data_IF_004790897695
#
_entry.id   IF_004790897695
#
_cell.length_a   1.000
_cell.length_b   1.000
_cell.length_c   1.000
_cell.angle_alpha   90.00
_cell.angle_beta   90.00
_cell.angle_gamma   90.00
#
_symmetry.space_group_name_H-M   'P 1'
#
loop_
_entity.id
_entity.type
_entity.pdbx_description
1 polymer ?
#
# COMPACT_ATOMS: atom_id res chain seq x y z
N UNK A 1 9.16 13.66 -8.14
CA UNK A 1 10.09 14.34 -7.96
C UNK A 1 11.09 14.22 -6.96
N UNK A 2 11.77 14.36 -6.59
CA UNK A 2 12.65 14.88 -4.60
C UNK A 2 13.06 12.94 -4.01
N UNK A 3 12.89 12.27 -5.50
CA UNK A 3 13.08 10.53 -4.75
C UNK A 3 14.65 10.31 -5.04
N UNK A 4 15.44 9.74 -4.55
CA UNK A 4 16.84 9.20 -4.63
C UNK A 4 17.02 8.01 -5.57
N UNK A 5 17.99 8.07 -6.64
CA UNK A 5 18.16 6.73 -7.52
C UNK A 5 18.81 5.95 -6.72
N UNK A 6 18.81 4.70 -6.54
CA UNK A 6 19.16 3.86 -5.98
C UNK A 6 19.78 2.78 -6.45
N UNK A 7 20.21 3.26 -7.46
CA UNK A 7 21.28 2.75 -8.73
C UNK A 7 21.58 3.89 -9.82
N UNK A 8 23.08 3.57 -10.43
CA UNK A 8 24.10 4.31 -11.10
C UNK A 8 23.09 4.58 -12.52
N UNK A 9 22.47 5.19 -13.01
CA UNK A 9 22.03 5.52 -14.75
C UNK A 9 22.86 6.67 -15.71
N UNK A 10 23.96 5.87 -16.43
CA UNK A 10 24.41 6.86 -17.17
C UNK A 10 25.35 7.57 -16.11
N UNK A 11 25.20 9.40 -16.66
CA UNK A 11 26.02 9.99 -15.68
C UNK A 11 25.77 10.32 -14.41
N UNK A 12 24.00 9.77 -13.90
CA UNK A 12 23.52 10.05 -13.03
C UNK A 12 24.10 8.58 -11.69
N UNK A 13 24.71 9.05 -10.81
CA UNK A 13 25.20 8.56 -9.94
C UNK A 13 23.95 7.90 -9.02
N UNK A 14 24.01 6.61 -7.87
CA UNK A 14 23.14 6.11 -6.91
C UNK A 14 23.42 7.61 -6.29
N UNK A 15 22.30 7.77 -5.20
CA UNK A 15 21.82 9.22 -4.44
C UNK A 15 21.54 9.99 -5.22
N UNK A 16 21.76 10.51 -6.37
CA UNK A 16 20.96 11.09 -7.20
C UNK A 16 19.80 12.17 -6.69
N UNK A 17 19.36 12.89 -6.63
CA UNK A 17 17.62 13.36 -6.75
C UNK A 17 17.59 13.63 -8.01
N UNK A 18 16.15 13.05 -8.08
CA UNK A 18 15.37 13.42 -9.05
C UNK A 18 14.94 14.43 -9.47
N UNK A 19 15.15 15.57 -9.58
CA UNK A 19 14.32 16.63 -10.06
C UNK A 19 13.98 16.55 -11.29
N UNK A 20 13.72 17.93 -11.99
CA UNK A 20 13.16 18.15 -13.65
C UNK A 20 14.16 18.05 -14.43
N UNK A 21 15.64 18.35 -14.49
CA UNK A 21 16.64 18.09 -15.36
C UNK A 21 17.12 16.42 -15.25
N UNK A 22 17.21 16.07 -14.06
CA UNK A 22 17.53 14.60 -14.06
C UNK A 22 16.41 13.77 -14.61
N UNK A 23 14.99 14.22 -14.54
CA UNK A 23 14.15 13.55 -15.46
C UNK A 23 13.61 13.76 -16.59
N UNK A 24 14.25 14.11 -16.99
CA UNK A 24 14.53 14.93 -18.44
C UNK A 24 15.48 14.08 -19.15
N UNK A 25 16.92 13.95 -18.42
CA UNK A 25 17.70 13.50 -18.91
C UNK A 25 18.02 11.80 -18.93
N UNK A 26 17.13 11.33 -17.51
CA UNK A 26 16.56 9.86 -17.92
C UNK A 26 15.68 9.59 -18.58
N UNK A 27 14.97 10.49 -19.23
CA UNK A 27 13.37 10.21 -20.60
C UNK A 27 13.56 9.51 -20.91
N UNK A 28 14.54 9.37 -22.08
CA UNK A 28 14.77 9.08 -23.58
C UNK A 28 14.66 7.29 -23.01
N UNK A 29 15.35 7.00 -22.46
CA UNK A 29 15.88 5.34 -22.86
C UNK A 29 15.13 4.47 -21.81
N UNK A 30 14.51 4.40 -20.34
CA UNK A 30 14.29 3.66 -19.53
C UNK A 30 13.37 3.88 -18.52
N UNK A 31 12.38 5.05 -18.68
CA UNK A 31 11.40 5.50 -17.54
C UNK A 31 10.81 4.27 -16.27
N UNK A 32 10.48 3.13 -17.21
CA UNK A 32 10.19 2.03 -16.42
C UNK A 32 10.68 1.54 -15.59
N UNK A 33 12.38 1.60 -15.66
CA UNK A 33 12.66 0.50 -14.84
C UNK A 33 13.83 1.44 -14.04
N UNK A 34 13.52 2.88 -13.37
CA UNK A 34 14.70 3.54 -12.80
C UNK A 34 14.19 3.06 -11.16
N UNK A 35 15.42 2.24 -10.41
CA UNK A 35 15.17 2.20 -8.99
C UNK A 35 15.43 3.76 -8.23
N UNK A 36 14.55 3.71 -7.33
CA UNK A 36 14.42 4.68 -6.77
C UNK A 36 14.37 4.26 -5.34
N UNK A 37 15.13 5.25 -4.31
CA UNK A 37 14.91 4.67 -2.33
C UNK A 37 13.75 5.16 -2.58
N UNK A 38 12.62 4.24 -1.59
CA UNK A 38 11.73 4.23 -1.23
C UNK A 38 11.13 4.11 0.44
N UNK A 39 10.69 4.77 1.19
CA UNK A 39 10.00 4.27 2.49
C UNK A 39 9.96 3.08 3.00
N UNK A 40 8.58 2.42 1.79
CA UNK A 40 8.79 1.10 2.30
C UNK A 40 9.39 0.04 1.48
N UNK A 41 10.53 -0.03 1.14
CA UNK A 41 11.62 -1.02 0.74
C UNK A 41 13.01 -0.03 1.64
N UNK A 42 12.78 0.55 2.41
CA UNK A 42 14.01 1.26 2.99
C UNK A 42 14.17 0.59 4.51
N UNK A 43 16.14 0.00 4.67
CA UNK A 43 15.99 -1.03 6.23
C UNK A 43 16.87 -0.19 6.94
N UNK A 44 16.48 -0.31 7.87
CA UNK A 44 17.54 0.20 9.08
C UNK A 44 17.84 -0.33 10.32
N UNK A 45 19.24 -1.21 10.41
CA UNK A 45 19.20 -1.87 11.86
C UNK A 45 18.99 -0.72 12.98
N UNK A 46 18.76 0.40 12.95
CA UNK A 46 18.34 1.60 14.51
C UNK A 46 17.31 1.89 14.32
N UNK A 47 16.38 1.15 13.35
CA UNK A 47 14.92 1.88 13.21
C UNK A 47 15.13 2.85 12.40
N UNK A 48 14.07 3.48 12.63
CA UNK A 48 14.01 4.95 12.01
C UNK A 48 14.31 4.80 9.92
N UNK A 49 14.31 6.27 9.40
CA UNK A 49 14.08 5.78 7.84
C UNK A 49 15.31 6.94 7.67
N UNK A 50 15.67 6.08 6.74
CA UNK A 50 17.39 6.69 6.09
C UNK A 50 17.36 7.90 5.05
N UNK A 51 17.75 8.90 5.12
CA UNK A 51 17.85 10.26 4.66
C UNK A 51 17.36 10.32 3.16
N UNK A 52 18.29 9.47 2.56
CA UNK A 52 17.83 8.82 1.06
C UNK A 52 16.61 8.18 0.92
N UNK A 53 15.63 7.78 1.51
CA UNK A 53 14.50 7.09 1.03
C UNK A 53 13.63 8.10 2.07
N UNK A 54 14.04 9.25 3.11
CA UNK A 54 12.89 10.45 3.47
C UNK A 54 13.07 11.54 2.19
N UNK A 55 13.87 11.11 1.29
CA UNK A 55 14.53 11.88 -0.03
C UNK A 55 13.66 13.69 0.37
N UNK A 56 13.90 14.56 -0.34
CA UNK A 56 13.53 16.06 -0.53
C UNK A 56 12.23 16.15 -0.12
N UNK A 57 12.46 17.39 0.71
CA UNK A 57 11.12 17.90 1.44
C UNK A 57 10.95 19.43 1.07
N UNK A 58 10.60 19.97 2.38
CA UNK A 58 10.12 20.84 2.45
C UNK A 58 11.75 22.34 1.86
N UNK A 59 11.38 23.28 0.48
CA UNK A 59 12.53 23.85 0.43
C UNK A 59 13.48 23.06 -0.39
N UNK A 60 13.88 21.79 -0.78
CA UNK A 60 14.12 21.34 -2.21
C UNK A 60 15.55 20.78 -1.33
N UNK A 61 15.21 21.14 -0.13
CA UNK A 61 16.50 20.46 0.92
C UNK A 61 16.24 18.66 1.91
N UNK A 62 17.46 18.30 1.45
CA UNK A 62 17.44 17.01 2.21
C UNK A 62 16.51 16.83 2.97
N UNK A 63 16.20 16.11 3.76
CA UNK A 63 15.25 15.71 5.11
C UNK A 63 16.72 15.53 6.22
N UNK A 64 16.83 16.70 7.33
CA UNK A 64 17.80 16.47 8.63
C UNK A 64 18.07 15.39 9.47
N UNK A 65 18.94 15.06 10.07
CA UNK A 65 18.84 13.74 11.47
C UNK A 65 17.68 14.74 11.96
N UNK A 66 17.14 13.26 12.57
CA UNK A 66 16.43 14.11 13.80
C UNK A 66 15.15 14.36 13.73
N UNK A 67 14.97 14.97 12.44
CA UNK A 67 13.26 15.19 12.00
C UNK A 67 12.09 13.84 12.01
N UNK A 68 11.00 14.28 12.91
CA UNK A 68 10.18 13.52 12.48
C UNK A 68 9.10 13.49 10.92
N UNK A 69 10.11 12.53 10.18
CA UNK A 69 9.34 12.41 8.80
C UNK A 69 7.85 11.29 8.74
N UNK A 70 7.46 11.14 9.89
CA UNK A 70 6.13 10.50 10.27
C UNK A 70 5.18 11.26 10.55
N UNK A 71 5.51 12.21 11.05
CA UNK A 71 4.25 13.39 11.55
C UNK A 71 4.69 14.42 10.32
N UNK A 72 5.29 14.88 9.77
CA UNK A 72 5.03 15.74 8.80
C UNK A 72 4.28 14.99 7.74
N UNK A 73 4.90 13.68 7.37
CA UNK A 73 3.58 12.81 6.52
C UNK A 73 2.39 12.37 6.50
N UNK A 74 1.91 12.35 8.28
CA UNK A 74 0.91 12.13 8.66
C UNK A 74 -0.21 13.38 8.27
N UNK A 75 0.49 14.84 8.71
CA UNK A 75 -0.01 15.98 8.27
C UNK A 75 -0.38 16.66 7.23
N UNK A 76 0.44 16.12 6.27
CA UNK A 76 0.40 16.32 4.45
C UNK A 76 -0.83 15.69 4.25
N UNK A 77 -1.09 14.68 4.54
CA UNK A 77 -2.42 13.45 4.22
C UNK A 77 -3.59 14.23 5.09
N UNK A 78 -3.58 14.39 6.44
CA UNK A 78 -4.38 14.97 6.96
C UNK A 78 -4.98 16.09 6.64
N UNK A 79 -4.53 17.34 6.05
CA UNK A 79 -4.75 18.10 5.43
C UNK A 79 -5.77 18.51 4.51
N UNK A 80 -5.69 17.58 3.34
CA UNK A 80 -6.07 17.55 2.35
C UNK A 80 -7.87 16.96 2.79
N UNK A 81 -7.47 15.52 4.04
CA UNK A 81 -8.69 14.79 4.08
C UNK A 81 -9.73 15.59 5.01
N UNK A 82 -9.16 16.27 5.82
CA UNK A 82 -10.02 17.59 6.56
C UNK A 82 -11.02 18.67 6.11
N UNK A 83 -10.15 19.15 4.77
CA UNK A 83 -10.80 19.94 3.70
C UNK A 83 -11.74 19.34 3.02
N UNK A 84 -11.73 18.07 2.38
CA UNK A 84 -12.22 17.59 1.67
C UNK A 84 -14.00 17.19 2.56
N UNK A 85 -13.84 16.91 3.92
CA UNK A 85 -14.50 16.58 4.73
C UNK A 85 -15.47 17.85 4.90
N UNK A 86 -14.78 18.82 5.07
CA UNK A 86 -15.79 20.17 5.32
C UNK A 86 -16.10 20.38 4.05
N UNK A 87 -15.80 20.74 3.03
CA UNK A 87 -16.40 20.66 1.44
C UNK A 87 -17.35 19.84 1.32
N UNK A 88 -17.45 18.77 1.91
CA UNK A 88 -18.30 17.42 1.67
C UNK A 88 -19.85 18.16 2.54
N UNK A 89 -19.36 18.52 3.56
CA UNK A 89 -20.79 18.99 4.46
C UNK A 89 -21.18 20.57 3.99
N UNK A 90 -20.66 21.49 3.27
CA UNK A 90 -21.26 22.56 2.79
C UNK A 90 -21.74 21.90 1.44
N UNK A 91 -21.74 21.13 0.45
CA UNK A 91 -21.92 20.52 -0.89
C UNK A 91 -23.40 20.14 -0.68
N UNK A 92 -24.41 20.64 0.63
CA UNK A 92 -25.24 19.27 0.69
C UNK A 92 -26.36 19.89 0.01
N UNK A 93 -26.26 19.48 -1.41
CA UNK A 93 -27.06 19.41 -2.75
C UNK A 93 -27.23 19.44 -3.90
N UNK A 94 -26.27 18.91 -4.31
CA UNK A 94 -25.68 18.65 -5.70
C UNK A 94 -25.51 17.16 -5.82
N UNK A 95 -25.96 16.58 -6.83
CA UNK A 95 -26.08 15.24 -7.47
C UNK A 95 -25.77 13.61 -6.68
N UNK A 96 -26.74 12.76 -6.60
CA UNK A 96 -26.93 11.71 -6.33
C UNK A 96 -25.70 10.81 -6.58
N UNK A 97 -24.50 11.06 -7.63
CA UNK A 97 -24.17 9.93 -8.16
C UNK A 97 -22.60 10.63 -7.57
N UNK A 98 -22.26 11.69 -7.31
CA UNK A 98 -21.09 12.11 -6.60
C UNK A 98 -20.96 12.02 -5.50
N UNK A 99 -22.16 12.42 -4.47
CA UNK A 99 -22.00 12.46 -2.95
C UNK A 99 -21.62 11.19 -2.65
N UNK A 100 -22.11 9.71 -2.62
CA UNK A 100 -22.31 8.38 -2.66
C UNK A 100 -20.60 7.87 -2.63
N UNK A 101 -19.80 8.59 -3.67
CA UNK A 101 -18.53 8.02 -3.87
C UNK A 101 -17.80 8.69 -3.04
N UNK A 102 -18.11 10.08 -2.50
CA UNK A 102 -17.37 10.85 -1.49
C UNK A 102 -17.28 10.06 -0.08
N UNK A 103 -18.81 9.50 0.34
CA UNK A 103 -18.59 8.89 1.24
C UNK A 103 -17.90 7.51 1.77
N UNK A 104 -18.87 6.73 0.54
CA UNK A 104 -17.47 5.75 -0.18
C UNK A 104 -15.94 5.69 -0.08
N UNK A 105 -15.48 6.19 -0.35
CA UNK A 105 -14.27 7.00 -0.43
C UNK A 105 -13.96 7.35 0.87
N UNK A 106 -14.26 7.70 1.81
CA UNK A 106 -13.63 7.97 3.29
C UNK A 106 -13.44 6.60 4.26
N UNK A 107 -15.01 6.25 3.94
CA UNK A 107 -15.22 4.92 4.67
C UNK A 107 -13.96 3.71 4.21
N UNK A 108 -13.96 3.99 2.69
CA UNK A 108 -12.48 2.65 2.15
C UNK A 108 -11.43 3.29 2.51
N UNK A 109 -11.01 4.16 2.71
CA UNK A 109 -9.51 5.22 3.46
C UNK A 109 -9.54 4.17 5.25
N UNK A 110 -10.54 4.93 5.65
CA UNK A 110 -10.50 4.54 7.15
C UNK A 110 -10.75 2.50 7.30
N UNK A 111 -11.02 2.15 6.94
CA UNK A 111 -11.07 0.39 6.88
C UNK A 111 -9.62 0.15 6.07
N UNK A 112 -9.08 0.66 5.06
CA UNK A 112 -7.35 0.42 5.02
C UNK A 112 -6.86 1.05 6.38
N UNK A 113 -7.18 1.69 6.66
CA UNK A 113 -6.30 2.10 8.09
C UNK A 113 -6.45 1.37 9.33
N UNK A 114 -7.90 1.19 9.58
CA UNK A 114 -8.03 0.62 10.91
C UNK A 114 -8.08 -0.87 10.53
N UNK A 115 -8.00 -1.47 9.40
CA UNK A 115 -8.12 -3.24 9.09
C UNK A 115 -9.11 -3.92 10.53
N UNK A 116 -10.33 -3.61 9.65
CA UNK A 116 -11.45 -4.37 10.57
C UNK A 116 -11.02 -5.93 10.02
N UNK A 117 -11.61 -6.80 11.14
CA UNK A 117 -11.84 -8.37 10.97
C UNK A 117 -12.67 -8.61 9.87
N UNK A 118 -13.57 -7.40 9.58
CA UNK A 118 -14.23 -7.71 8.11
C UNK A 118 -14.29 -6.11 7.61
N UNK A 119 -14.36 -6.33 6.25
CA UNK A 119 -14.72 -5.59 5.40
C UNK A 119 -15.46 -5.51 4.56
N UNK A 120 -16.35 -3.86 5.01
CA UNK A 120 -17.57 -4.08 3.58
C UNK A 120 -17.97 -4.25 2.62
N UNK A 121 -16.42 -3.74 2.12
CA UNK A 121 -16.73 -3.69 0.14
C UNK A 121 -15.16 -4.71 0.17
N UNK A 122 -14.86 -5.84 0.87
CA UNK A 122 -13.25 -6.50 0.70
C UNK A 122 -13.70 -7.73 -0.46
N UNK A 123 -12.71 -7.48 -1.22
CA UNK A 123 -12.30 -7.77 -2.12
C UNK A 123 -12.06 -9.40 -2.05
N UNK A 124 -12.55 -10.36 -1.97
CA UNK A 124 -11.98 -11.89 -2.11
C UNK A 124 -10.63 -11.89 -2.51
N UNK A 125 -9.41 -13.16 -1.87
CA UNK A 125 -8.10 -12.85 -2.47
C UNK A 125 -8.24 -14.64 -2.55
N UNK A 126 -7.24 -15.01 -3.52
CA UNK A 126 -6.88 -16.54 -3.37
C UNK A 126 -6.26 -16.28 -2.60
N UNK A 127 -6.19 -18.14 -2.39
CA UNK A 127 -5.31 -18.45 -1.08
C UNK A 127 -4.39 -19.06 -1.67
N UNK A 128 -4.33 -19.79 -2.41
CA UNK A 128 -3.57 -20.74 -3.03
C UNK A 128 -3.00 -20.48 -4.17
N UNK A 129 -2.20 -20.71 -5.08
CA UNK A 129 -1.69 -20.51 -6.77
C UNK A 129 -2.89 -21.40 -7.29
N UNK A 130 -3.01 -20.46 -8.24
CA UNK A 130 -4.07 -21.50 -9.18
C UNK A 130 -4.44 -21.49 -10.57
N UNK A 131 -5.49 -21.75 -11.60
CA UNK A 131 -6.11 -21.23 -12.47
C UNK A 131 -7.14 -21.26 -12.08
N UNK A 132 -8.26 -19.99 -12.46
CA UNK A 132 -9.59 -19.51 -12.52
C UNK A 132 -10.27 -20.89 -13.76
N UNK A 133 -11.11 -21.87 -12.91
CA UNK A 133 -11.94 -22.47 -13.21
C UNK A 133 -13.28 -21.95 -14.17
N UNK A 134 -14.10 -21.98 -13.89
CA UNK A 134 -15.44 -21.43 -13.67
C UNK A 134 -15.77 -20.57 -12.97
N UNK A 135 -17.00 -19.93 -13.11
CA UNK A 135 -17.73 -18.70 -12.85
C UNK A 135 -19.40 -19.29 -12.67
N UNK A 136 -19.35 -19.21 -11.45
CA UNK A 136 -21.14 -19.48 -11.68
C UNK A 136 -22.13 -18.54 -10.33
N UNK A 137 -23.08 -18.30 -10.91
CA UNK A 137 -24.23 -17.97 -10.07
C UNK A 137 -24.48 -18.49 -8.78
N UNK A 138 -24.06 -17.76 -7.49
CA UNK A 138 -24.36 -18.03 -6.58
C UNK A 138 -25.93 -17.69 -6.01
N UNK A 139 -26.47 -19.08 -6.06
CA UNK A 139 -28.25 -18.61 -4.83
C UNK A 139 -28.51 -17.47 -4.10
N UNK A 140 -27.99 -16.94 -3.42
CA UNK A 140 -27.69 -15.93 -2.61
C UNK A 140 -27.66 -14.36 -3.29
N UNK A 141 -27.42 -14.89 -4.82
CA UNK A 141 -27.00 -13.02 -5.20
C UNK A 141 -25.64 -13.65 -5.59
N UNK A 142 -24.71 -12.48 -6.39
CA UNK A 142 -23.54 -12.72 -6.55
C UNK A 142 -22.50 -13.74 -7.30
N UNK A 143 -21.54 -13.98 -6.86
CA UNK A 143 -21.03 -15.43 -8.12
C UNK A 143 -20.41 -16.00 -7.03
N UNK A 144 -19.51 -17.81 -7.33
CA UNK A 144 -18.65 -18.09 -7.17
C UNK A 144 -18.01 -18.35 -8.30
N UNK A 145 -16.16 -18.30 -7.44
CA UNK A 145 -15.11 -17.80 -8.59
C UNK A 145 -14.43 -19.07 -8.31
N UNK A 146 -13.95 -20.24 -9.09
CA UNK A 146 -13.43 -21.29 -8.74
C UNK A 146 -11.43 -21.08 -9.00
N UNK A 147 -10.95 -21.29 -8.12
CA UNK A 147 -9.29 -20.98 -8.23
C UNK A 147 -8.93 -22.73 -8.58
N UNK A 148 -8.32 -23.80 -9.09
CA UNK A 148 -7.91 -24.64 -8.65
C UNK A 148 -8.89 -25.58 -7.46
N UNK A 149 -8.99 -25.96 -6.83
CA UNK A 149 -9.99 -26.76 -5.82
C UNK A 149 -10.89 -26.06 -4.98
N UNK A 150 -10.33 -24.77 -4.69
CA UNK A 150 -11.00 -24.21 -4.05
C UNK A 150 -11.93 -22.80 -4.82
N UNK A 151 -13.00 -22.41 -3.85
CA UNK A 151 -14.42 -21.35 -4.43
C UNK A 151 -14.35 -20.35 -3.72
N UNK A 152 -14.28 -19.37 -4.23
CA UNK A 152 -14.47 -17.73 -3.24
C UNK A 152 -16.20 -17.17 -3.80
N UNK A 153 -16.84 -16.82 -2.65
CA UNK A 153 -17.37 -15.84 -3.03
C UNK A 153 -17.19 -14.34 -3.38
N UNK A 154 -17.72 -13.96 -4.75
CA UNK A 154 -17.63 -13.04 -5.22
C UNK A 154 -19.03 -12.10 -4.57
N UNK A 155 -19.07 -11.07 -3.56
CA UNK A 155 -20.91 -9.97 -3.76
C UNK A 155 -21.00 -9.90 -4.85
N UNK A 156 -22.43 -9.38 -5.07
CA UNK A 156 -22.94 -8.88 -6.36
C UNK A 156 -23.18 -7.82 -6.19
N UNK A 157 -22.56 -6.59 -5.82
CA UNK A 157 -21.89 -5.37 -6.27
C UNK A 157 -20.57 -5.41 -6.31
N UNK A 158 -20.04 -6.42 -6.37
CA UNK A 158 -18.65 -6.23 -6.69
C UNK A 158 -18.32 -7.15 -8.20
N UNK A 159 -17.59 -5.83 -9.33
CA UNK A 159 -17.02 -6.53 -10.19
C UNK A 159 -15.69 -7.75 -10.29
N UNK A 160 -16.60 -8.74 -10.85
CA UNK A 160 -15.09 -10.05 -11.39
C UNK A 160 -13.86 -9.09 -11.89
N UNK A 161 -12.97 -9.45 -11.72
CA UNK A 161 -11.66 -8.76 -12.23
C UNK A 161 -10.82 -9.75 -12.82
N UNK A 162 -10.68 -10.83 -12.72
CA UNK A 162 -10.26 -12.10 -13.12
C UNK A 162 -11.37 -12.96 -14.57
N UNK A 163 -10.30 -13.83 -15.12
CA UNK A 163 -11.35 -14.54 -16.17
C UNK A 163 -10.78 -15.88 -16.30
N UNK A 164 -11.58 -17.19 -16.15
CA UNK A 164 -11.64 -18.63 -16.64
C UNK A 164 -10.34 -18.73 -17.51
N UNK A 165 -9.72 -19.63 -17.20
CA UNK A 165 -8.15 -19.71 -17.82
C UNK A 165 -6.64 -18.70 -16.95
N UNK A 166 -7.27 -18.25 -16.62
CA UNK A 166 -6.12 -16.99 -15.71
C UNK A 166 -5.51 -17.77 -14.86
N UNK A 167 -4.19 -17.99 -14.80
CA UNK A 167 -3.52 -18.18 -13.58
C UNK A 167 -3.13 -16.94 -12.32
N UNK A 168 -3.09 -17.49 -11.18
CA UNK A 168 -3.59 -16.49 -10.37
C UNK A 168 -2.43 -17.04 -9.09
N UNK A 169 -1.76 -16.40 -8.30
CA UNK A 169 -0.69 -16.46 -6.90
C UNK A 169 -2.17 -16.42 -5.86
N UNK A 170 -1.07 -16.86 -5.12
CA UNK A 170 -1.82 -16.62 -4.05
C UNK A 170 -1.88 -14.87 -3.28
N UNK A 171 -3.27 -14.50 -2.50
CA UNK A 171 -3.18 -12.98 -2.92
C UNK A 171 -3.68 -12.49 -3.92
N UNK A 172 -3.77 -12.77 -5.13
CA UNK A 172 -4.69 -12.08 -5.98
C UNK A 172 -6.04 -11.87 -5.63
N UNK A 173 -6.27 -10.46 -5.79
CA UNK A 173 -8.09 -10.27 -5.88
C UNK A 173 -8.56 -11.25 -6.97
N UNK A 174 -9.47 -11.34 -7.05
CA UNK A 174 -10.78 -11.94 -7.30
C UNK A 174 -11.56 -10.71 -7.87
N UNK A 175 -12.13 -9.73 -7.25
CA UNK A 175 -12.63 -8.81 -7.25
C UNK A 175 -11.91 -7.37 -7.45
N UNK A 176 -12.93 -5.85 -7.66
CA UNK A 176 -12.67 -4.85 -7.53
C UNK A 176 -12.79 -4.43 -6.31
N UNK A 177 -13.15 -4.98 -5.15
CA UNK A 177 -12.93 -4.67 -3.63
C UNK A 177 -12.25 -4.46 -3.15
N UNK A 178 -12.44 -3.83 -1.96
CA UNK A 178 -10.99 -3.74 -0.66
C UNK A 178 -10.46 -4.76 -1.10
N UNK A 179 -8.69 -4.82 -0.98
CA UNK A 179 -7.92 -5.70 -0.44
C UNK A 179 -7.35 -5.71 0.82
N UNK A 180 -7.74 -6.21 1.70
CA UNK A 180 -6.99 -6.52 3.19
C UNK A 180 -5.59 -6.31 3.37
N UNK A 181 -5.04 -5.40 3.18
CA UNK A 181 -3.13 -5.61 3.59
C UNK A 181 -2.70 -6.59 4.58
N UNK A 182 -3.83 -7.28 5.75
CA UNK A 182 -3.43 -8.09 6.17
C UNK A 182 -3.44 -9.78 5.63
N UNK A 183 -4.29 -10.03 4.95
CA UNK A 183 -3.57 -10.83 3.88
C UNK A 183 -2.69 -11.24 2.97
N UNK A 184 -2.74 -9.66 2.09
CA UNK A 184 -1.58 -9.96 1.66
C UNK A 184 -0.18 -9.83 2.28
N UNK A 185 0.02 -9.20 3.79
CA UNK A 185 1.07 -9.90 4.73
C UNK A 185 1.08 -11.35 4.55
N UNK A 186 0.26 -11.92 4.88
CA UNK A 186 0.31 -13.55 5.32
C UNK A 186 0.34 -14.06 3.88
N UNK A 187 -0.15 -13.49 2.99
CA UNK A 187 0.62 -14.39 1.09
C UNK A 187 1.65 -13.79 0.40
N UNK A 188 1.83 -13.09 0.70
CA UNK A 188 2.87 -12.43 -0.45
C UNK A 188 3.63 -11.68 0.20
N UNK A 189 3.58 -11.82 1.76
CA UNK A 189 4.55 -10.75 2.91
C UNK A 189 4.42 -9.33 2.65
N UNK A 190 5.22 -8.62 3.85
CA UNK A 190 5.27 -7.48 4.06
C UNK A 190 5.37 -6.35 3.57
N UNK A 191 6.37 -6.05 2.15
CA UNK A 191 6.49 -5.50 1.08
C UNK A 191 5.37 -5.28 0.03
N UNK A 192 4.55 -6.33 -0.16
CA UNK A 192 3.41 -6.08 -0.90
C UNK A 192 2.68 -5.61 -0.52
N UNK A 193 2.42 -5.96 0.76
CA UNK A 193 1.03 -5.19 1.45
C UNK A 193 1.79 -3.78 1.71
N UNK A 194 2.48 -3.36 2.19
CA UNK A 194 3.44 -2.42 1.65
C UNK A 194 2.70 -1.47 0.48
N UNK A 195 3.16 -2.17 -0.44
CA UNK A 195 3.06 -1.97 -1.85
C UNK A 195 1.24 -1.30 -2.18
N UNK A 196 0.75 -2.72 -1.96
CA UNK A 196 -1.01 -2.38 -2.20
C UNK A 196 -1.44 -1.53 -1.30
N UNK A 197 -1.28 -1.59 0.27
CA UNK A 197 -1.87 0.09 0.52
C UNK A 197 -1.47 1.08 -0.15
N UNK A 198 -0.24 1.06 -0.32
CA UNK A 198 0.06 2.68 -0.51
C UNK A 198 -0.45 3.16 -2.12
N UNK A 199 -0.57 2.05 -3.13
CA UNK A 199 -1.45 2.13 -4.20
C UNK A 199 -2.78 2.07 -4.30
N UNK A 200 -3.45 1.72 -3.12
CA UNK A 200 -4.89 1.79 -2.69
C UNK A 200 -5.24 3.05 -2.26
N UNK A 201 -4.54 3.53 -1.17
CA UNK A 201 -4.78 4.53 -0.20
C UNK A 201 -4.70 5.73 -1.31
N UNK A 202 -3.33 5.90 -2.12
CA UNK A 202 -3.02 6.96 -3.13
C UNK A 202 -4.22 7.01 -4.11
N UNK A 203 -5.35 6.28 -4.79
CA UNK A 203 -5.77 6.01 -5.64
C UNK A 203 -7.16 6.66 -5.32
N UNK A 204 -7.43 5.86 -4.03
CA UNK A 204 -8.83 6.77 -3.15
C UNK A 204 -8.78 7.82 -2.79
N UNK A 205 -7.28 8.71 -2.89
CA UNK A 205 -7.15 9.82 -2.28
C UNK A 205 -7.45 10.48 -3.86
N UNK A 206 -6.93 10.02 -4.81
CA UNK A 206 -6.79 10.90 -5.88
C UNK A 206 -8.32 10.83 -6.66
N UNK A 207 -8.94 9.89 -6.53
CA UNK A 207 -10.65 9.50 -7.08
C UNK A 207 -11.35 10.60 -6.42
N UNK A 208 -11.12 10.57 -4.72
CA UNK A 208 -11.74 11.97 -4.30
C UNK A 208 -11.10 13.41 -4.34
N UNK A 209 -10.74 13.68 -5.20
CA UNK A 209 -9.89 14.72 -5.73
C UNK A 209 -8.77 15.48 -4.81
N UNK A 210 -8.10 14.72 -3.76
CA UNK A 210 -7.20 15.23 -3.15
C UNK A 210 -5.79 14.43 -3.13
N UNK A 211 -5.26 14.88 -4.15
CA UNK A 211 -4.12 14.40 -4.47
C UNK A 211 -2.88 14.42 -3.70
N UNK A 212 -2.16 13.46 -3.19
CA UNK A 212 -1.37 13.42 -2.14
C UNK A 212 0.22 13.06 -2.78
N UNK A 213 1.25 13.05 -2.31
CA UNK A 213 3.17 12.66 -2.74
C UNK A 213 2.53 11.34 -2.13
N UNK A 214 2.95 10.29 -2.73
CA UNK A 214 3.41 9.54 -2.84
C UNK A 214 4.39 8.52 -1.79
N UNK A 215 5.20 9.68 -1.62
CA UNK A 215 6.04 9.53 -0.51
C UNK A 215 5.75 9.20 1.02
N UNK A 216 4.46 10.16 1.06
CA UNK A 216 3.95 10.50 2.45
C UNK A 216 2.93 8.99 2.66
N UNK A 217 2.67 8.38 1.63
CA UNK A 217 1.58 7.63 1.94
C UNK A 217 2.83 6.09 2.71
N UNK A 218 3.83 6.00 1.37
CA UNK A 218 5.11 5.38 1.95
C UNK A 218 5.44 5.39 3.05
N UNK A 219 5.90 6.55 4.12
CA UNK A 219 5.88 6.91 4.75
C UNK A 219 4.76 6.31 6.37
N UNK A 220 3.75 6.72 6.03
CA UNK A 220 2.58 6.17 6.83
C UNK A 220 2.39 4.97 6.72
N UNK A 221 2.67 4.06 5.36
CA UNK A 221 2.62 2.83 5.11
C UNK A 221 3.56 1.87 6.15
N UNK A 222 4.53 2.54 6.17
CA UNK A 222 5.77 1.76 6.90
C UNK A 222 5.47 1.35 8.04
N UNK A 223 4.73 2.19 8.85
CA UNK A 223 4.65 2.61 10.19
C UNK A 223 3.49 1.89 10.58
N UNK A 224 2.40 1.88 9.59
CA UNK A 224 1.07 1.13 10.08
C UNK A 224 1.34 -0.52 9.95
N UNK A 225 2.01 -0.51 8.94
CA UNK A 225 2.41 -2.59 8.58
C UNK A 225 4.06 -2.77 9.27
N UNK A 226 4.47 -2.29 10.42
CA UNK A 226 5.70 -2.97 11.03
C UNK A 226 5.42 -3.80 12.00
N UNK A 227 3.90 -3.68 12.75
CA UNK A 227 3.80 -4.67 14.11
C UNK A 227 3.67 -6.60 13.22
N UNK A 228 4.45 -7.13 13.93
CA UNK A 228 4.54 -8.73 13.50
C UNK A 228 4.54 -9.42 14.79
N UNK A 229 3.35 -10.68 15.64
CA UNK A 229 3.48 -11.27 16.36
C UNK A 229 4.55 -12.92 16.20
N UNK A 230 5.34 -12.95 16.59
CA UNK A 230 5.92 -14.32 16.86
C UNK A 230 5.61 -15.01 17.15
N UNK A 231 5.57 -16.03 16.37
CA UNK A 231 5.15 -17.79 16.32
C UNK A 231 6.37 -18.39 17.07
N UNK A 232 7.39 -17.76 16.89
CA UNK A 232 9.20 -19.04 17.27
C UNK A 232 9.98 -17.99 17.38
N UNK A 233 9.87 -17.68 18.77
CA UNK A 233 10.82 -16.47 19.29
C UNK A 233 12.05 -16.96 19.44
N UNK A 234 12.43 -17.96 18.91
CA UNK A 234 14.27 -18.55 19.65
C UNK A 234 15.08 -17.86 18.81
N UNK A 235 14.93 -16.85 18.07
CA UNK A 235 15.90 -16.24 16.81
C UNK A 235 16.16 -14.72 17.76
N UNK A 236 15.30 -14.57 18.21
CA UNK A 236 15.18 -13.25 19.50
C UNK A 236 15.38 -13.13 20.77
N UNK A 237 16.82 -12.90 21.42
CA UNK A 237 17.13 -13.46 22.97
C UNK A 237 16.16 -12.24 23.55
N UNK A 238 15.16 -12.80 24.75
CA UNK A 238 14.34 -12.59 25.49
C UNK A 238 12.98 -12.41 24.83
N UNK A 239 12.59 -12.67 23.94
CA UNK A 239 11.72 -12.46 23.50
C UNK A 239 10.75 -13.84 23.71
N UNK A 240 9.15 -13.53 23.23
CA UNK A 240 8.19 -14.73 23.79
C UNK A 240 7.36 -15.02 23.19
N UNK A 241 6.62 -16.35 22.63
CA UNK A 241 5.66 -16.37 22.08
C UNK A 241 4.33 -15.49 21.92
N UNK A 242 3.76 -14.54 20.83
CA UNK A 242 3.11 -13.72 20.88
C UNK A 242 3.54 -12.34 20.96
N UNK A 243 4.56 -11.97 21.25
CA UNK A 243 5.19 -10.82 21.35
C UNK A 243 5.33 -9.94 19.97
N UNK A 244 4.71 -8.47 20.43
CA UNK A 244 4.52 -7.65 19.08
C UNK A 244 6.22 -6.67 18.88
N UNK A 245 6.60 -7.52 17.94
CA UNK A 245 8.21 -6.62 17.40
C UNK A 245 7.82 -5.63 16.28
N UNK A 246 8.70 -4.96 15.90
CA UNK A 246 8.46 -4.56 14.81
C UNK A 246 9.17 -5.72 13.12
N UNK A 247 8.87 -5.45 12.46
CA UNK A 247 9.22 -6.36 10.96
C UNK A 247 10.80 -5.64 10.41
N UNK A 248 11.11 -4.96 10.77
CA UNK A 248 12.53 -4.57 10.72
C UNK A 248 13.65 -4.28 11.97
N UNK A 249 13.08 -4.74 12.99
CA UNK A 249 14.49 -5.18 14.05
C UNK A 249 13.98 -7.18 13.59
N UNK A 250 12.85 -7.41 13.93
CA UNK A 250 13.00 -9.09 13.13
C UNK A 250 13.68 -9.43 12.13
N UNK A 251 13.59 -8.53 10.67
CA UNK A 251 13.88 -8.82 9.60
C UNK A 251 15.56 -8.42 9.76
N UNK A 252 16.57 -7.78 10.63
CA UNK A 252 17.76 -8.03 11.37
C UNK A 252 18.77 -9.33 11.66
N UNK A 253 17.15 -9.61 12.39
CA UNK A 253 17.84 -11.08 13.51
C UNK A 253 17.44 -12.25 12.61
N UNK A 254 16.51 -12.47 11.45
CA UNK A 254 16.27 -13.47 10.96
C UNK A 254 16.65 -13.54 9.23
N UNK A 255 17.22 -15.09 9.30
CA UNK A 255 17.71 -15.14 7.77
C UNK A 255 16.52 -16.18 7.31
N UNK A 256 15.71 -15.80 6.11
CA UNK A 256 15.04 -17.01 5.63
C UNK A 256 15.55 -17.88 4.77
N UNK A 257 14.75 -18.75 5.26
CA UNK A 257 15.54 -20.06 4.97
C UNK A 257 14.84 -20.28 3.24
#
# INVERSE_FOLDING_TARGET
>A
MGSALARDYGNYKKGTFIDADVLKGLSSAKRNRIMIYSPIAAVSALGGLPRLAAGIREHNKLTEIGMNVGIAAAQAIAEPVSQGMLNSKHSGGVAKGKANRTVTGFNYLNQLVEVPTTFTDGAPVTKLDGIVGKVEAATQGGNYVYVGAEKYYVPIDQKITVKPGQTLEAGDALSDGIINPKDIAELKGIGEARKRFVTQFKSAMQENGMPIHRRNVEVVARSLLNQVELTEPDVIPGAYPEDLVSYDYLASHYTPR
#
